data_IF_242055105098
#
_entry.id   IF_242055105098
#
_cell.length_a   1.000
_cell.length_b   1.000
_cell.length_c   1.000
_cell.angle_alpha   90.00
_cell.angle_beta   90.00
_cell.angle_gamma   90.00
#
_symmetry.space_group_name_H-M   'P 1'
#
loop_
_entity.id
_entity.type
_entity.pdbx_description
1 polymer ?
#
# COMPACT_ATOMS: atom_id res chain seq x y z
N UNK A 1 -23.18 -14.71 7.60
CA UNK A 1 -22.34 -13.82 8.72
C UNK A 1 -22.58 -12.32 8.11
N UNK A 2 -23.22 -11.18 8.97
CA UNK A 2 -24.02 -10.63 8.50
C UNK A 2 -23.69 -9.14 7.96
N UNK A 3 -24.84 -9.01 6.60
CA UNK A 3 -24.35 -8.05 5.40
C UNK A 3 -24.71 -6.48 5.95
N UNK A 4 -24.33 -6.05 7.20
CA UNK A 4 -24.64 -5.13 7.57
C UNK A 4 -23.10 -4.12 7.81
N UNK A 5 -22.03 -5.23 7.16
CA UNK A 5 -20.41 -4.28 7.27
C UNK A 5 -20.14 -3.40 5.66
N UNK A 6 -21.54 -3.31 5.41
CA UNK A 6 -21.19 -2.25 4.17
C UNK A 6 -21.80 -0.67 3.93
N UNK A 7 -21.79 -0.42 5.05
CA UNK A 7 -22.08 1.53 5.15
C UNK A 7 -20.71 2.36 4.76
N UNK A 8 -19.48 2.10 5.58
CA UNK A 8 -18.34 2.69 5.23
C UNK A 8 -17.63 2.19 4.62
N UNK A 9 -17.27 2.91 3.38
CA UNK A 9 -16.24 2.47 2.79
C UNK A 9 -14.41 3.53 3.34
N UNK A 10 -13.67 2.39 3.00
CA UNK A 10 -12.29 2.97 3.88
C UNK A 10 -11.80 3.94 3.38
N UNK A 11 -11.68 4.95 4.04
CA UNK A 11 -10.59 6.34 3.33
C UNK A 11 -9.35 6.50 4.21
N UNK A 12 -8.76 7.08 3.20
CA UNK A 12 -7.19 7.43 3.76
C UNK A 12 -7.57 8.92 3.88
N UNK A 13 -6.61 8.95 5.56
CA UNK A 13 -6.32 10.33 6.07
C UNK A 13 -5.16 10.62 6.23
N UNK A 14 -4.68 11.85 5.81
CA UNK A 14 -3.15 11.98 6.77
C UNK A 14 -2.77 12.43 7.57
N UNK A 15 -1.76 11.77 8.41
CA UNK A 15 -1.23 12.75 9.69
C UNK A 15 -1.03 14.38 8.96
N UNK A 16 -1.07 15.58 9.70
CA UNK A 16 -0.87 16.47 9.82
C UNK A 16 -0.39 16.88 11.31
N UNK A 17 1.09 17.48 10.79
CA UNK A 17 1.35 18.27 12.55
C UNK A 17 0.56 19.21 12.74
N UNK A 18 0.83 19.72 14.55
CA UNK A 18 0.53 20.94 14.76
C UNK A 18 0.65 21.75 14.52
N UNK A 19 1.54 22.07 13.46
CA UNK A 19 1.97 23.48 12.47
C UNK A 19 1.55 23.04 11.08
N UNK A 20 0.86 21.86 10.60
CA UNK A 20 -0.37 21.57 9.32
C UNK A 20 0.58 21.13 8.53
N UNK A 21 2.04 20.94 8.59
CA UNK A 21 2.78 19.91 8.18
C UNK A 21 2.48 18.74 7.69
N UNK A 22 2.46 18.11 6.60
CA UNK A 22 1.97 16.82 5.91
C UNK A 22 2.74 16.04 5.28
N UNK A 23 3.10 14.77 6.40
CA UNK A 23 4.64 14.33 6.67
C UNK A 23 4.52 13.50 4.99
N UNK A 24 3.55 12.72 4.80
CA UNK A 24 3.44 11.60 4.10
C UNK A 24 3.04 12.49 2.70
N UNK A 25 2.44 13.13 2.32
CA UNK A 25 2.20 14.36 1.47
C UNK A 25 3.58 14.73 0.74
N UNK A 26 4.44 15.19 1.68
CA UNK A 26 5.74 15.62 1.37
C UNK A 26 6.73 14.95 0.98
N UNK A 27 6.51 13.71 1.55
CA UNK A 27 7.38 12.31 1.19
C UNK A 27 7.46 11.84 -0.68
N UNK A 28 5.35 11.69 -0.42
CA UNK A 28 4.79 11.19 -2.18
C UNK A 28 6.01 12.23 -2.88
N UNK A 29 5.65 13.75 -2.90
CA UNK A 29 5.73 14.50 -3.96
C UNK A 29 7.27 14.66 -3.96
N UNK A 30 7.70 14.27 -2.88
CA UNK A 30 9.52 14.02 -3.24
C UNK A 30 9.97 13.05 -3.73
N UNK A 31 8.99 12.04 -4.52
CA UNK A 31 9.25 11.59 -5.24
C UNK A 31 9.26 11.30 -7.09
N UNK A 32 9.96 10.33 -7.66
CA UNK A 32 9.50 10.52 -9.09
C UNK A 32 8.48 9.73 -9.66
N UNK A 33 7.48 10.34 -10.53
CA UNK A 33 6.52 9.93 -10.67
C UNK A 33 5.62 8.69 -10.54
N UNK A 34 6.42 7.82 -11.42
CA UNK A 34 6.45 6.17 -11.59
C UNK A 34 6.91 5.67 -9.78
N UNK A 35 7.35 5.72 -9.12
CA UNK A 35 7.96 5.58 -7.80
C UNK A 35 6.31 6.17 -6.88
N UNK A 36 6.18 7.01 -7.23
CA UNK A 36 5.16 7.56 -6.53
C UNK A 36 3.71 6.87 -6.95
N UNK A 37 3.12 6.47 -8.23
CA UNK A 37 2.25 5.86 -8.39
C UNK A 37 2.39 4.45 -8.24
N UNK A 38 3.37 4.03 -8.17
CA UNK A 38 3.49 2.57 -7.35
C UNK A 38 2.80 2.79 -5.74
N UNK A 39 3.40 3.61 -4.79
CA UNK A 39 2.60 3.79 -4.28
C UNK A 39 1.38 4.10 -3.65
N UNK A 40 0.98 4.77 -4.49
CA UNK A 40 -0.58 5.51 -4.09
C UNK A 40 -1.17 4.16 -4.86
N UNK A 41 -1.04 3.52 -5.76
CA UNK A 41 -1.60 1.76 -5.89
C UNK A 41 -1.47 1.17 -5.34
N UNK A 42 -0.73 0.63 -4.16
CA UNK A 42 -0.29 -0.05 -2.89
C UNK A 42 -1.63 0.35 -2.33
N UNK A 43 -1.59 1.68 -2.10
CA UNK A 43 -2.29 2.62 -0.96
C UNK A 43 -3.60 2.65 -1.07
N UNK A 44 -4.44 2.35 -2.86
CA UNK A 44 -5.64 2.17 -3.01
C UNK A 44 -6.28 0.87 -2.68
N UNK A 45 -5.49 -0.20 -3.38
CA UNK A 45 -5.45 -1.84 -2.75
C UNK A 45 -5.95 -1.81 -1.51
N UNK A 46 -4.93 -1.77 -0.58
CA UNK A 46 -5.21 -1.78 1.18
C UNK A 46 -6.58 -0.79 1.27
N UNK A 47 -7.38 0.31 0.58
CA UNK A 47 -8.20 1.08 0.88
C UNK A 47 -9.56 -0.02 0.63
N UNK A 48 -9.42 -0.74 -0.64
CA UNK A 48 -10.50 -1.50 -1.36
C UNK A 48 -10.33 -3.03 -0.31
N UNK A 49 -9.05 -3.79 0.14
CA UNK A 49 -9.05 -5.07 0.59
C UNK A 49 -8.28 -5.07 2.01
N UNK A 50 -8.42 -3.83 2.77
CA UNK A 50 -8.39 -3.69 4.32
C UNK A 50 -6.71 -3.52 4.53
N UNK A 51 -6.63 -4.36 5.84
CA UNK A 51 -5.36 -4.03 6.48
C UNK A 51 -5.16 -6.03 6.40
N UNK A 52 -5.91 -6.56 6.04
CA UNK A 52 -5.51 -7.87 5.87
C UNK A 52 -3.94 -8.20 4.76
N UNK A 53 -4.01 -7.34 3.52
CA UNK A 53 -3.31 -7.33 2.94
C UNK A 53 -1.94 -6.23 2.86
N UNK A 54 -2.07 -5.49 4.00
CA UNK A 54 -1.42 -4.62 4.90
C UNK A 54 -0.29 -5.82 5.58
N UNK A 55 1.38 -5.23 5.72
CA UNK A 55 1.58 -5.74 6.87
C UNK A 55 1.80 -5.55 8.14
N UNK A 56 1.73 -6.16 9.45
CA UNK A 56 1.44 -5.55 11.14
C UNK A 56 2.91 -5.63 11.26
N UNK A 57 3.27 -4.25 12.03
CA UNK A 57 4.69 -4.40 12.78
C UNK A 57 4.26 -4.34 14.02
N UNK A 58 3.55 -3.57 14.75
CA UNK A 58 3.69 -3.47 15.96
C UNK A 58 2.14 -2.68 16.30
N UNK A 59 1.32 -3.45 17.71
CA UNK A 59 0.22 -2.51 18.53
C UNK A 59 -0.85 -2.50 17.01
N UNK A 60 -1.26 -1.51 16.78
CA UNK A 60 -2.04 -0.96 15.90
C UNK A 60 -1.24 -0.56 14.36
N UNK A 61 -0.29 -0.25 14.41
CA UNK A 61 0.63 0.29 12.73
C UNK A 61 1.02 -1.19 11.96
N UNK A 62 0.80 -1.16 11.13
CA UNK A 62 0.70 -1.52 9.78
C UNK A 62 1.37 -0.38 8.68
N UNK A 63 1.91 -1.85 7.59
CA UNK A 63 2.58 -0.83 6.42
C UNK A 63 1.81 -1.52 5.30
N UNK A 64 1.91 -0.40 4.33
CA UNK A 64 1.78 -0.58 2.81
C UNK A 64 3.52 -0.88 2.58
N UNK A 65 3.66 -1.76 1.51
CA UNK A 65 4.95 -1.88 1.03
C UNK A 65 4.46 -1.75 -0.80
N UNK A 66 5.11 -1.15 -1.52
CA UNK A 66 5.46 -0.58 -2.43
C UNK A 66 6.85 -0.99 -3.22
N UNK A 67 6.87 -1.38 -4.10
CA UNK A 67 7.93 -1.33 -4.67
C UNK A 67 8.24 -0.85 -6.26
N UNK A 68 9.48 -0.32 -6.79
CA UNK A 68 9.40 0.09 -8.28
C UNK A 68 11.07 -0.03 -8.10
N UNK A 69 11.36 -0.74 -9.62
CA UNK A 69 12.84 -1.52 -9.80
C UNK A 69 13.51 -2.45 -8.47
N UNK A 70 14.69 -1.27 -8.03
CA UNK A 70 14.93 -1.92 -6.93
C UNK A 70 14.43 -1.29 -5.74
N UNK A 71 13.74 -0.09 -5.40
CA UNK A 71 13.78 0.43 -4.50
C UNK A 71 12.46 0.24 -3.83
N UNK A 72 11.93 0.45 -2.41
CA UNK A 72 11.27 -0.52 -1.90
C UNK A 72 11.02 0.59 -0.68
N UNK A 73 9.38 0.96 -1.05
CA UNK A 73 9.08 2.41 -0.44
C UNK A 73 7.94 1.58 0.96
N UNK A 74 7.63 2.28 1.48
CA UNK A 74 6.65 2.30 2.98
C UNK A 74 6.30 3.60 3.42
N UNK A 75 4.59 3.11 3.56
CA UNK A 75 3.46 4.18 4.59
C UNK A 75 3.10 3.10 5.33
N UNK A 76 3.70 3.85 6.92
CA UNK A 76 3.13 3.49 8.06
C UNK A 76 1.97 3.63 8.12
N UNK A 77 0.95 3.36 8.60
CA UNK A 77 -0.66 3.71 8.96
C UNK A 77 -1.37 3.19 9.72
N UNK A 78 -2.21 3.21 10.83
CA UNK A 78 -3.19 2.84 11.79
C UNK A 78 -4.44 3.25 11.00
N UNK A 79 -5.24 1.64 11.34
CA UNK A 79 -6.79 1.89 11.44
C UNK A 79 -7.36 2.58 12.28
N UNK A 80 -8.01 3.98 12.08
CA UNK A 80 -8.83 4.74 13.14
C UNK A 80 -10.48 4.75 13.00
N UNK A 81 -11.01 5.41 13.45
CA UNK A 81 -12.70 5.35 13.51
C UNK A 81 -13.54 4.27 14.16
N UNK A 82 -14.83 4.18 14.32
CA UNK A 82 -15.58 3.20 14.45
C UNK A 82 -15.61 2.17 12.96
N UNK A 83 -15.74 1.03 13.40
CA UNK A 83 -15.44 0.13 11.99
C UNK A 83 -14.29 0.21 11.58
N UNK A 84 -13.02 1.04 11.94
CA UNK A 84 -11.92 1.00 11.05
C UNK A 84 -11.59 0.85 9.92
N UNK A 85 -12.68 2.07 9.59
CA UNK A 85 -12.93 2.70 8.17
C UNK A 85 -11.64 4.19 7.77
N UNK A 86 -11.01 4.34 9.13
CA UNK A 86 -9.68 5.37 8.27
C UNK A 86 -8.73 4.90 8.13
N UNK A 87 -7.96 4.71 7.34
CA UNK A 87 -6.56 4.88 7.14
C UNK A 87 -5.78 5.87 7.22
N UNK A 88 -5.31 5.62 8.54
CA UNK A 88 -4.46 7.04 8.97
C UNK A 88 -2.98 6.97 8.45
N UNK A 89 -2.59 7.89 7.08
CA UNK A 89 -1.10 7.38 7.08
C UNK A 89 -0.29 8.39 7.76
N UNK A 90 0.85 8.04 8.51
CA UNK A 90 1.14 8.45 9.24
C UNK A 90 2.81 9.01 9.08
N UNK A 91 3.58 8.34 8.54
CA UNK A 91 4.89 8.16 8.06
C UNK A 91 5.29 7.58 6.76
N UNK A 92 6.28 8.21 5.97
CA UNK A 92 6.41 7.35 4.52
C UNK A 92 8.30 7.84 4.22
N UNK A 93 8.38 6.98 4.07
CA UNK A 93 9.83 6.36 3.75
C UNK A 93 10.08 5.61 2.54
N UNK A 94 11.48 5.26 1.68
CA UNK A 94 12.37 4.33 1.57
C UNK A 94 13.43 3.61 1.78
N UNK A 95 13.60 2.51 1.64
CA UNK A 95 14.88 1.79 2.21
C UNK A 95 15.47 1.32 1.34
N UNK A 96 16.63 0.55 1.58
CA UNK A 96 17.42 -0.28 0.91
C UNK A 96 17.59 -1.81 1.97
N UNK A 97 16.92 -1.65 3.24
CA UNK A 97 16.97 -3.28 3.85
C UNK A 97 15.46 -3.53 4.29
N UNK A 98 15.36 -4.77 4.67
CA UNK A 98 14.32 -5.41 4.51
C UNK A 98 13.47 -5.42 6.25
N UNK A 99 13.87 -4.78 6.94
CA UNK A 99 13.37 -4.37 8.08
C UNK A 99 13.06 -2.69 8.47
N UNK A 100 11.62 -2.72 8.51
CA UNK A 100 11.41 -0.69 9.39
C UNK A 100 11.92 -0.74 10.10
N UNK A 101 12.74 0.34 10.38
CA UNK A 101 13.43 0.83 11.31
C UNK A 101 12.61 0.81 12.60
N UNK A 102 13.15 0.61 13.58
CA UNK A 102 12.15 0.99 15.04
C UNK A 102 12.01 2.50 15.39
N UNK A 103 12.96 3.23 14.91
CA UNK A 103 12.61 5.06 15.20
C UNK A 103 11.49 5.24 14.18
N UNK A 104 11.28 4.41 12.99
CA UNK A 104 10.14 4.79 12.14
C UNK A 104 8.82 4.51 12.75
N UNK A 105 8.52 3.44 13.23
CA UNK A 105 7.92 2.52 14.01
C UNK A 105 7.07 3.38 15.39
N UNK A 106 8.11 3.83 16.20
CA UNK A 106 7.89 5.18 17.33
C UNK A 106 7.40 6.32 17.01
N UNK A 107 7.76 6.67 15.75
CA UNK A 107 7.58 8.17 15.26
C UNK A 107 6.20 8.05 15.04
N UNK A 108 5.53 6.92 14.14
CA UNK A 108 4.42 6.86 13.78
C UNK A 108 2.92 6.59 14.69
N UNK A 109 3.61 5.64 15.92
CA UNK A 109 3.08 5.72 17.08
C UNK A 109 2.50 6.80 18.17
N UNK A 110 3.61 7.75 17.95
CA UNK A 110 3.80 9.39 18.80
C UNK A 110 2.88 9.87 17.88
N UNK A 111 2.83 10.40 16.43
CA UNK A 111 1.68 10.45 15.66
C UNK A 111 0.34 10.17 15.40
N UNK A 112 0.49 9.17 15.72
CA UNK A 112 -1.38 8.21 16.36
C UNK A 112 -1.56 8.73 17.13
N UNK A 113 -0.93 9.04 18.29
CA UNK A 113 -1.06 9.71 19.93
C UNK A 113 -1.96 10.94 19.80
N UNK A 114 -0.93 11.66 19.07
CA UNK A 114 -0.98 13.14 18.62
C UNK A 114 -2.19 13.15 18.09
N UNK A 115 -2.72 12.92 17.25
CA UNK A 115 -3.48 12.95 16.71
C UNK A 115 -4.62 12.30 17.12
N UNK A 116 -5.07 11.41 17.67
CA UNK A 116 -6.11 11.13 18.81
C UNK A 116 -6.12 12.65 19.99
N UNK A 117 -5.06 12.85 20.12
CA UNK A 117 -5.59 13.86 21.45
C UNK A 117 -6.04 14.92 20.87
N UNK A 118 -5.78 15.14 19.93
CA UNK A 118 -6.41 16.46 18.66
C UNK A 118 -7.70 16.49 18.44
N UNK A 119 -7.80 15.27 17.76
CA UNK A 119 -9.32 14.57 17.70
C UNK A 119 -10.26 14.90 18.51
N UNK A 120 -9.96 14.24 20.14
CA UNK A 120 -10.58 14.29 21.09
C UNK A 120 -10.91 15.83 21.59
N UNK A 121 -9.66 16.75 21.72
CA UNK A 121 -9.62 18.71 22.09
C UNK A 121 -10.74 19.07 20.96
N UNK A 122 -10.77 18.44 19.72
CA UNK A 122 -11.59 19.12 18.73
C UNK A 122 -13.46 18.78 19.00
N UNK A 123 -13.91 17.58 19.68
CA UNK A 123 -14.77 16.93 19.52
C UNK A 123 -15.91 17.66 20.93
N UNK A 124 -14.99 18.02 21.96
CA UNK A 124 -14.76 18.59 23.03
C UNK A 124 -15.56 20.04 23.13
N UNK A 125 -15.18 20.91 21.67
CA UNK A 125 -15.43 22.24 21.39
C UNK A 125 -16.57 22.44 20.25
N UNK A 126 -16.78 21.20 19.21
CA UNK A 126 -17.82 20.73 18.31
C UNK A 126 -19.01 20.08 18.68
N UNK A 127 -19.98 19.78 20.05
CA UNK A 127 -21.46 19.46 20.40
C UNK A 127 -22.22 20.33 19.13
N UNK A 128 -21.89 21.60 19.02
CA UNK A 128 -22.86 22.32 17.96
C UNK A 128 -23.31 22.49 16.55
N UNK A 129 -22.13 22.07 15.74
CA UNK A 129 -21.74 21.98 14.42
C UNK A 129 -21.45 20.39 13.81
N UNK A 130 -22.74 19.51 13.68
CA UNK A 130 -22.58 18.14 13.22
C UNK A 130 -23.70 18.34 11.73
N UNK A 131 -22.75 18.36 10.50
CA UNK A 131 -22.90 17.82 9.19
C UNK A 131 -22.23 19.00 8.37
N UNK A 132 -21.63 18.24 7.42
CA UNK A 132 -20.76 18.93 6.62
C UNK A 132 -19.22 18.87 6.10
N UNK A 133 -18.24 17.96 7.33
CA UNK A 133 -17.32 17.88 6.64
C UNK A 133 -16.83 16.47 5.74
N UNK A 134 -17.32 16.29 4.63
CA UNK A 134 -16.53 15.32 3.80
C UNK A 134 -15.03 15.82 3.87
N UNK A 135 -14.50 15.71 4.55
CA UNK A 135 -12.82 15.76 4.39
C UNK A 135 -12.71 14.78 2.54
N UNK A 136 -12.11 15.27 1.79
CA UNK A 136 -11.36 14.80 0.55
C UNK A 136 -11.02 13.79 0.96
N UNK A 137 -11.09 12.32 0.51
CA UNK A 137 -10.07 11.57 0.69
C UNK A 137 -9.07 11.72 0.45
N UNK A 138 -7.56 11.25 1.34
CA UNK A 138 -6.30 11.64 1.10
C UNK A 138 -5.79 11.23 -0.17
N UNK A 139 -5.95 9.58 -0.50
CA UNK A 139 -5.54 9.13 -1.75
C UNK A 139 -6.08 9.76 -2.68
N UNK A 140 -6.99 9.75 -2.93
CA UNK A 140 -8.05 10.72 -3.83
C UNK A 140 -7.46 12.03 -4.57
N UNK A 141 -6.70 12.98 -3.19
CA UNK A 141 -6.46 14.22 -3.80
C UNK A 141 -5.04 13.95 -4.04
N UNK A 142 -4.11 12.83 -3.59
CA UNK A 142 -3.20 12.58 -3.76
C UNK A 142 -2.73 12.30 -5.19
N UNK A 143 -3.79 11.29 -5.98
CA UNK A 143 -4.20 10.72 -7.32
C UNK A 143 -4.73 12.05 -8.07
N UNK A 144 -5.75 13.15 -7.28
CA UNK A 144 -5.53 13.87 -8.50
C UNK A 144 -4.79 14.99 -8.48
N UNK A 145 -3.99 15.52 -7.97
CA UNK A 145 -2.97 16.37 -7.91
C UNK A 145 -1.81 16.01 -8.71
N UNK A 146 -1.64 14.57 -8.50
CA UNK A 146 -0.26 13.87 -9.37
C UNK A 146 -1.03 13.98 -10.77
N UNK A 147 -2.24 13.77 -11.34
CA UNK A 147 -2.52 13.65 -12.48
C UNK A 147 -2.81 14.91 -13.11
N UNK A 148 -2.97 15.91 -12.48
CA UNK A 148 -3.02 17.44 -12.77
C UNK A 148 -1.25 18.26 -13.66
N UNK A 149 -0.47 17.31 -12.41
CA UNK A 149 0.84 17.81 -12.59
C UNK A 149 1.21 16.47 -13.90
N UNK A 150 1.07 15.57 -14.35
CA UNK A 150 0.88 14.39 -15.19
C UNK A 150 -0.14 13.87 -15.79
N UNK A 151 -0.37 14.17 -16.73
CA UNK A 151 -1.52 13.66 -17.42
C UNK A 151 -1.86 11.80 -17.99
N UNK A 152 -0.82 11.55 -18.11
CA UNK A 152 0.35 10.08 -18.10
C UNK A 152 0.08 9.27 -16.25
N UNK A 153 0.11 9.89 -15.40
CA UNK A 153 -0.04 9.08 -14.53
C UNK A 153 -1.30 8.36 -14.03
N UNK A 154 -2.43 8.21 -14.65
CA UNK A 154 -3.68 6.95 -14.41
C UNK A 154 -2.44 5.94 -15.05
N UNK A 155 -1.62 5.88 -15.73
CA UNK A 155 -1.31 5.02 -16.95
C UNK A 155 -0.08 4.36 -16.00
N UNK A 156 0.89 5.07 -15.41
CA UNK A 156 1.32 4.21 -14.33
C UNK A 156 0.85 3.66 -13.36
N UNK A 157 -0.17 4.50 -12.57
CA UNK A 157 -0.90 3.36 -11.76
C UNK A 157 -1.74 2.36 -12.53
N UNK A 158 -2.14 2.37 -13.32
CA UNK A 158 -1.96 1.21 -14.28
C UNK A 158 -1.70 0.35 -14.38
N UNK A 159 -0.17 0.42 -14.93
CA UNK A 159 1.17 -0.65 -15.36
C UNK A 159 1.63 -1.36 -13.77
N UNK A 160 1.16 -0.14 -12.63
CA UNK A 160 1.95 -0.78 -11.42
C UNK A 160 0.58 -1.98 -10.75
N UNK A 161 -0.27 -1.25 -10.82
CA UNK A 161 -1.47 -2.45 -10.76
C UNK A 161 -1.75 -3.61 -11.35
N UNK A 162 -1.11 -3.56 -13.02
CA UNK A 162 -0.97 -4.78 -13.89
C UNK A 162 -0.02 -5.66 -13.25
N UNK A 163 1.05 -5.06 -12.54
CA UNK A 163 2.26 -6.10 -12.50
C UNK A 163 1.98 -6.56 -11.03
N UNK A 164 1.18 -5.99 -9.98
CA UNK A 164 0.98 -6.87 -8.92
C UNK A 164 -0.30 -7.86 -9.29
N UNK A 165 -1.42 -7.60 -9.99
CA UNK A 165 -2.45 -8.29 -10.42
C UNK A 165 -1.89 -9.54 -10.75
N UNK A 166 -0.95 -9.56 -11.76
CA UNK A 166 0.18 -10.80 -12.27
C UNK A 166 0.73 -11.47 -11.27
N UNK A 167 1.39 -11.00 -10.48
CA UNK A 167 2.14 -11.41 -9.54
C UNK A 167 0.97 -12.46 -8.37
N UNK A 168 -0.12 -11.85 -8.11
CA UNK A 168 -1.11 -12.33 -7.20
C UNK A 168 -1.68 -13.19 -7.82
N UNK A 169 -1.82 -13.32 -9.51
CA UNK A 169 -2.55 -14.46 -9.77
C UNK A 169 -1.73 -15.63 -9.60
N UNK A 170 -0.24 -15.49 -10.02
CA UNK A 170 0.79 -16.73 -9.95
C UNK A 170 0.99 -17.18 -8.72
N UNK A 171 0.82 -16.26 -7.59
CA UNK A 171 0.50 -17.06 -6.38
C UNK A 171 -0.60 -17.65 -6.13
N UNK A 172 -1.68 -17.41 -6.84
CA UNK A 172 -2.89 -18.50 -6.57
C UNK A 172 -3.47 -19.40 -6.79
N UNK A 173 -2.50 -19.55 -8.03
CA UNK A 173 -2.18 -20.77 -8.69
C UNK A 173 -1.52 -21.51 -8.12
N UNK A 174 -0.33 -20.95 -7.69
CA UNK A 174 0.72 -21.99 -6.35
C UNK A 174 -0.10 -22.16 -5.68
N UNK A 175 -0.42 -21.65 -4.93
CA UNK A 175 -1.84 -22.06 -3.88
C UNK A 175 -2.98 -22.87 -3.62
N UNK A 176 -4.01 -22.78 -4.84
CA UNK A 176 -4.68 -24.15 -5.64
C UNK A 176 -4.30 -25.20 -5.49
N UNK A 177 -3.15 -24.84 -6.41
CA UNK A 177 -2.12 -26.27 -6.82
C UNK A 177 -1.14 -26.47 -5.57
N UNK A 178 -1.69 -26.48 -4.31
CA UNK A 178 -1.00 -26.91 -3.14
C UNK A 178 0.26 -26.89 -3.11
N UNK A 179 1.53 -26.08 -3.93
CA UNK A 179 2.72 -26.24 -4.23
C UNK A 179 3.24 -25.03 -3.29
N UNK A 180 4.03 -25.55 -2.01
CA UNK A 180 4.66 -24.29 -1.22
C UNK A 180 5.82 -23.34 -1.89
N UNK A 181 5.97 -22.19 -1.40
CA UNK A 181 6.72 -21.81 -1.91
C UNK A 181 8.01 -22.00 -1.77
N UNK A 182 8.31 -22.67 -0.72
CA UNK A 182 9.66 -23.57 -0.31
C UNK A 182 10.11 -24.11 -1.84
N UNK A 183 9.19 -25.15 -2.48
CA UNK A 183 9.36 -25.80 -3.30
C UNK A 183 9.39 -25.51 -4.95
N UNK A 184 8.63 -23.60 -5.04
CA UNK A 184 8.61 -23.00 -6.21
C UNK A 184 10.43 -22.33 -5.92
N UNK A 185 10.71 -22.21 -4.76
CA UNK A 185 12.29 -21.65 -4.89
C UNK A 185 13.53 -22.67 -4.94
N UNK A 186 13.06 -23.50 -4.40
CA UNK A 186 14.05 -24.98 -5.33
C UNK A 186 13.97 -25.31 -6.69
N UNK A 187 13.02 -24.85 -7.31
CA UNK A 187 12.51 -25.05 -8.75
C UNK A 187 13.26 -24.09 -9.29
N UNK A 188 13.41 -23.28 -9.04
CA UNK A 188 13.85 -21.86 -9.63
C UNK A 188 15.16 -21.30 -9.21
N UNK A 189 15.49 -21.99 -8.42
CA UNK A 189 17.19 -21.52 -7.96
C UNK A 189 16.99 -20.31 -7.26
N UNK A 190 16.07 -20.40 -6.44
CA UNK A 190 16.41 -18.97 -5.59
C UNK A 190 15.96 -19.46 -3.85
N UNK A 191 15.60 -18.39 -3.32
CA UNK A 191 15.25 -18.63 -1.82
C UNK A 191 13.67 -18.86 -1.59
N UNK A 192 13.43 -19.23 -0.65
CA UNK A 192 11.63 -19.05 -0.21
C UNK A 192 11.52 -17.78 0.28
N UNK A 193 12.34 -16.57 1.15
CA UNK A 193 11.84 -15.19 1.56
C UNK A 193 12.00 -14.56 0.33
N UNK A 194 12.30 -14.80 -1.27
CA UNK A 194 12.83 -14.32 -2.45
C UNK A 194 11.50 -14.50 -3.24
N UNK A 195 10.93 -15.55 -3.24
CA UNK A 195 9.50 -16.25 -3.32
C UNK A 195 8.21 -15.54 -2.48
N UNK A 196 8.24 -15.31 -1.15
CA UNK A 196 7.56 -14.88 -0.71
C UNK A 196 7.29 -12.99 -0.80
N UNK A 197 8.81 -12.45 -0.86
CA UNK A 197 8.57 -11.40 -1.67
C UNK A 197 7.73 -10.97 -2.81
N UNK A 198 8.30 -11.89 -3.86
CA UNK A 198 7.83 -12.25 -4.95
C UNK A 198 6.44 -12.07 -5.27
N UNK A 199 5.46 -12.73 -4.49
CA UNK A 199 4.25 -13.10 -4.42
C UNK A 199 3.66 -11.73 -3.83
N UNK A 200 4.27 -10.98 -2.68
CA UNK A 200 3.94 -9.74 -2.07
C UNK A 200 4.09 -8.87 -2.73
N UNK A 201 4.55 -8.63 -4.65
CA UNK A 201 4.48 -7.58 -5.24
C UNK A 201 5.92 -6.59 -4.34
N UNK A 202 6.92 -7.20 -3.51
CA UNK A 202 7.83 -6.67 -2.95
C UNK A 202 8.91 -6.69 -3.90
N UNK A 203 8.62 -6.82 -5.11
CA UNK A 203 9.74 -6.77 -5.64
C UNK A 203 9.33 -6.23 -7.35
N UNK A 204 10.68 -5.99 -8.18
CA UNK A 204 10.39 -5.73 -9.54
C UNK A 204 11.09 -6.86 -10.36
N UNK A 205 9.72 -8.01 -10.52
CA UNK A 205 10.89 -9.19 -10.92
C UNK A 205 10.83 -9.13 -12.38
N UNK A 206 12.39 -9.67 -12.84
CA UNK A 206 12.72 -9.91 -13.97
C UNK A 206 11.74 -10.73 -15.26
N UNK A 207 12.01 -10.51 -16.81
CA UNK A 207 10.84 -11.27 -17.13
C UNK A 207 11.37 -13.20 -16.92
N UNK A 208 12.62 -13.10 -17.10
CA UNK A 208 13.34 -14.56 -16.75
C UNK A 208 12.69 -15.16 -15.86
N UNK A 209 12.89 -14.84 -14.63
CA UNK A 209 12.02 -14.93 -12.88
C UNK A 209 10.59 -15.63 -13.41
N UNK A 210 9.92 -14.47 -13.99
CA UNK A 210 8.59 -14.58 -13.88
C UNK A 210 7.73 -15.94 -14.96
N UNK A 211 8.96 -15.98 -16.02
CA UNK A 211 8.65 -17.10 -17.01
C UNK A 211 9.33 -18.34 -15.99
N UNK A 212 10.26 -18.47 -15.75
CA UNK A 212 10.76 -19.67 -14.44
C UNK A 212 9.77 -20.10 -13.59
N UNK A 213 9.05 -19.06 -12.91
CA UNK A 213 7.93 -19.06 -12.08
C UNK A 213 6.41 -19.77 -12.46
N UNK A 214 6.12 -19.06 -13.39
CA UNK A 214 4.72 -19.39 -14.34
C UNK A 214 5.12 -20.82 -14.65
N UNK A 215 6.29 -21.43 -15.05
CA UNK A 215 6.23 -22.86 -15.52
C UNK A 215 6.22 -23.47 -14.11
N UNK A 216 7.16 -23.37 -13.43
CA UNK A 216 7.06 -24.40 -11.73
C UNK A 216 5.50 -24.21 -11.44
N UNK A 217 4.47 -23.63 -12.13
CA UNK A 217 2.91 -24.11 -11.71
C UNK A 217 2.17 -24.55 -13.00
N UNK A 218 2.85 -25.06 -13.44
CA UNK A 218 2.00 -25.04 -15.40
C UNK A 218 1.74 -24.43 -16.35
N UNK A 219 1.99 -22.67 -15.98
CA UNK A 219 1.75 -21.70 -16.66
C UNK A 219 2.91 -21.23 -17.50
N UNK A 220 2.47 -20.57 -18.63
CA UNK A 220 3.32 -19.79 -19.27
C UNK A 220 3.00 -18.39 -19.45
N UNK A 221 3.80 -17.54 -19.63
CA UNK A 221 3.70 -15.53 -19.67
C UNK A 221 3.68 -15.63 -21.28
N UNK A 222 2.77 -15.06 -21.30
CA UNK A 222 2.87 -14.21 -23.05
C UNK A 222 2.54 -12.96 -22.98
N UNK A 223 3.02 -12.84 -24.34
CA UNK A 223 3.36 -11.00 -24.27
C UNK A 223 2.35 -10.23 -25.96
N UNK A 224 1.78 -9.74 -24.99
CA UNK A 224 0.65 -8.95 -26.63
C UNK A 224 1.27 -7.29 -26.64
N UNK A 225 1.68 -7.16 -27.36
CA UNK A 225 1.51 -5.61 -27.77
C UNK A 225 0.42 -5.05 -27.98
N UNK A 226 -0.46 -4.46 -27.13
CA UNK A 226 -1.63 -3.39 -28.01
C UNK A 226 -1.08 -2.15 -27.94
N UNK A 227 -2.07 -1.32 -28.55
CA UNK A 227 -2.06 0.57 -28.84
C UNK A 227 -1.92 1.12 -27.45
N UNK A 228 -1.69 1.86 -27.21
CA UNK A 228 -0.88 2.91 -25.94
C UNK A 228 -2.16 4.01 -26.06
#
# INVERSE_FOLDING_TARGET
MSSEQSEYERQWRDYRTENGVRPVREFLFSLPDEDRAAILEEMKYVREHGRSVARHLRKDIYEVRATYHTKIYRILFACEGRFYHILLSLEGFHKKTQRTPENAIQLAEQRRADWRRRGKAKRKSQENERRNDMEQDFLDEMIEESTKRNPDFPTLMEEARQRRALLSHLAAIRSRSKISQTTIAKRIKTSQPAIARLEAGIVDPRLSTLQRYAASVGKRVEWTLVDA
#
